data_IF_176873102987
#
_entry.id   IF_176873102987
#
_cell.length_a   1.000
_cell.length_b   1.000
_cell.length_c   1.000
_cell.angle_alpha   90.00
_cell.angle_beta   90.00
_cell.angle_gamma   90.00
#
_symmetry.space_group_name_H-M   'P 1'
#
loop_
_entity.id
_entity.type
_entity.pdbx_description
1 polymer ?
#
# COMPACT_ATOMS: atom_id res chain seq x y z
N UNK A 1 -14.87 -1.94 16.92
CA UNK A 1 -15.34 -2.14 18.10
C UNK A 1 -15.07 -1.43 19.12
N UNK A 2 -13.92 -2.15 19.58
CA UNK A 2 -13.39 -1.78 20.85
C UNK A 2 -12.85 -0.83 21.32
N UNK A 3 -11.89 -0.07 20.62
CA UNK A 3 -11.39 1.50 20.17
C UNK A 3 -12.84 2.41 20.48
N UNK A 4 -14.16 2.31 19.58
CA UNK A 4 -14.89 3.01 19.57
C UNK A 4 -15.82 2.90 20.94
N UNK A 5 -15.46 1.88 21.30
CA UNK A 5 -16.62 1.57 22.78
C UNK A 5 -15.58 2.38 23.80
N UNK A 6 -14.61 2.05 23.58
CA UNK A 6 -13.28 3.18 25.35
C UNK A 6 -12.85 4.58 24.59
N UNK A 7 -13.55 4.92 23.49
CA UNK A 7 -13.31 6.09 22.80
C UNK A 7 -11.85 6.92 22.75
N UNK A 8 -10.70 5.50 22.27
CA UNK A 8 -9.76 5.67 22.71
C UNK A 8 -8.77 5.37 20.81
N UNK A 9 -8.09 5.88 20.73
CA UNK A 9 -7.06 5.75 19.58
C UNK A 9 -6.88 4.22 19.58
N UNK A 10 -6.63 3.75 18.02
CA UNK A 10 -5.96 2.55 17.80
C UNK A 10 -4.64 2.35 18.53
N UNK A 11 -3.73 3.21 18.41
CA UNK A 11 -2.82 3.13 19.01
C UNK A 11 -2.17 3.08 20.38
N UNK A 12 -3.65 3.53 21.54
CA UNK A 12 -3.76 2.92 23.08
C UNK A 12 -4.18 2.05 22.92
N UNK A 13 -5.00 1.56 22.57
CA UNK A 13 -5.61 0.12 22.61
C UNK A 13 -4.42 -0.78 22.43
N UNK A 14 -3.74 -0.84 21.23
CA UNK A 14 -2.87 -1.55 21.08
C UNK A 14 -1.57 -1.34 22.38
N UNK A 15 -0.87 -0.36 22.27
CA UNK A 15 0.30 -0.31 23.47
C UNK A 15 0.10 -0.70 24.91
N UNK A 16 -1.40 -0.66 25.48
CA UNK A 16 -1.63 -1.17 26.70
C UNK A 16 -1.92 -2.35 26.27
N UNK A 17 -2.17 -2.80 25.37
CA UNK A 17 -2.46 -4.79 24.86
C UNK A 17 -3.70 -5.01 25.03
N UNK A 18 -4.73 -3.94 24.91
CA UNK A 18 -6.04 -4.26 25.52
C UNK A 18 -6.89 -5.49 24.58
N UNK A 19 -6.43 -5.51 23.77
CA UNK A 19 -6.96 -6.88 22.56
C UNK A 19 -6.19 -8.10 23.04
N UNK A 20 -5.42 -8.04 23.93
CA UNK A 20 -4.66 -9.36 24.85
C UNK A 20 -3.94 -10.00 23.59
N UNK A 21 -3.09 -9.38 22.92
CA UNK A 21 -2.32 -10.34 21.63
C UNK A 21 -0.94 -10.71 21.97
N UNK A 22 -0.80 -12.32 21.95
CA UNK A 22 0.00 -12.70 22.27
C UNK A 22 0.97 -13.25 21.48
N UNK A 23 2.01 -12.19 21.30
CA UNK A 23 2.66 -12.68 20.13
C UNK A 23 3.67 -14.19 20.12
N UNK A 24 3.58 -15.03 20.47
CA UNK A 24 4.46 -16.29 20.74
C UNK A 24 3.92 -17.21 20.65
N UNK A 25 2.10 -16.89 20.61
CA UNK A 25 1.09 -18.04 20.04
C UNK A 25 1.27 -18.01 18.58
N UNK A 26 2.12 -16.76 18.17
CA UNK A 26 2.00 -16.87 16.44
C UNK A 26 3.40 -16.93 16.04
N UNK A 27 4.19 -16.47 16.80
CA UNK A 27 5.75 -16.58 16.39
C UNK A 27 6.40 -17.17 18.15
N UNK A 28 6.96 -17.99 18.00
CA UNK A 28 7.54 -18.31 19.09
C UNK A 28 8.41 -17.73 19.57
N UNK A 29 9.00 -17.05 18.54
CA UNK A 29 10.56 -15.90 18.93
C UNK A 29 10.41 -14.84 19.27
N UNK A 30 9.11 -14.64 19.40
CA UNK A 30 8.23 -13.39 19.99
C UNK A 30 7.69 -13.61 21.59
N UNK A 31 7.98 -15.04 21.90
CA UNK A 31 7.74 -15.37 23.75
C UNK A 31 8.11 -13.98 24.81
N UNK A 32 7.22 -13.73 25.49
CA UNK A 32 7.22 -12.86 26.74
C UNK A 32 7.29 -11.14 25.86
N UNK A 33 7.57 -11.09 24.30
CA UNK A 33 7.16 -9.72 23.63
C UNK A 33 5.89 -9.24 23.96
N UNK A 34 5.89 -8.08 23.80
CA UNK A 34 4.30 -7.35 23.55
C UNK A 34 4.84 -6.59 22.40
N UNK A 35 3.39 -5.67 21.40
CA UNK A 35 3.30 -5.08 20.32
C UNK A 35 4.22 -3.69 20.52
N UNK A 36 4.32 -3.43 22.05
CA UNK A 36 4.65 -2.19 22.37
C UNK A 36 6.06 -2.12 22.29
N UNK A 37 6.68 -3.34 22.73
CA UNK A 37 8.08 -3.69 22.61
C UNK A 37 8.72 -3.65 21.28
N UNK A 38 7.91 -3.81 19.97
CA UNK A 38 8.38 -3.99 19.11
C UNK A 38 7.86 -2.90 18.15
N UNK A 39 6.83 -2.25 18.21
CA UNK A 39 5.96 -1.36 17.13
C UNK A 39 6.76 -0.08 17.61
N UNK A 40 6.40 1.23 16.57
CA UNK A 40 6.82 2.51 16.84
C UNK A 40 6.42 2.87 18.56
N UNK A 41 6.73 3.99 19.04
CA UNK A 41 6.27 4.33 20.26
C UNK A 41 5.32 5.57 19.91
N UNK A 42 5.48 6.05 18.72
CA UNK A 42 4.60 6.79 18.21
C UNK A 42 4.02 6.95 16.58
N UNK A 43 2.83 6.51 16.57
CA UNK A 43 2.26 6.62 15.32
C UNK A 43 2.77 7.79 14.26
N UNK A 44 2.42 7.42 12.64
CA UNK A 44 3.29 8.27 11.75
C UNK A 44 1.84 9.44 12.23
N UNK A 45 1.99 10.61 11.47
CA UNK A 45 1.16 11.67 11.53
C UNK A 45 0.83 12.26 10.13
N UNK A 46 2.25 11.45 9.11
CA UNK A 46 1.88 11.86 7.40
C UNK A 46 2.36 10.14 7.32
N UNK A 47 1.35 9.93 6.08
CA UNK A 47 1.88 8.65 5.52
C UNK A 47 1.95 9.11 3.80
N UNK A 48 3.49 8.82 3.16
CA UNK A 48 3.27 9.45 1.43
C UNK A 48 2.39 8.00 0.65
N UNK A 49 1.78 8.75 -0.12
CA UNK A 49 1.07 7.83 -0.86
C UNK A 49 1.84 7.20 -2.28
N UNK A 50 2.12 6.15 -2.39
CA UNK A 50 2.65 5.35 -3.26
C UNK A 50 1.59 5.11 -4.79
N UNK A 51 1.48 5.97 -5.74
CA UNK A 51 0.74 5.71 -6.12
C UNK A 51 0.89 4.87 -8.01
N UNK A 52 0.04 3.79 -7.54
CA UNK A 52 -0.08 2.73 -8.63
C UNK A 52 -0.21 2.89 -9.84
N UNK A 53 0.74 2.84 -10.89
CA UNK A 53 0.87 3.26 -12.47
C UNK A 53 0.11 1.34 -12.76
N UNK A 54 -0.96 1.15 -13.39
CA UNK A 54 -1.89 -0.10 -14.03
C UNK A 54 -1.07 0.06 -15.55
N UNK A 55 -1.27 -1.42 -16.11
CA UNK A 55 -0.76 -1.38 -16.70
C UNK A 55 -1.74 -0.66 -18.37
N UNK A 56 -2.90 -0.33 -18.03
CA UNK A 56 -3.91 0.53 -19.12
C UNK A 56 -3.69 1.86 -18.71
N UNK A 57 -3.35 2.34 -17.81
CA UNK A 57 -3.59 3.84 -17.22
C UNK A 57 -3.18 4.34 -18.20
N UNK A 58 -3.49 5.82 -18.68
CA UNK A 58 -3.17 6.92 -19.39
C UNK A 58 -1.59 6.84 -18.80
N UNK A 59 -0.56 7.36 -19.22
CA UNK A 59 0.56 8.11 -18.48
C UNK A 59 0.49 9.95 -19.15
N UNK A 60 0.17 9.85 -20.03
CA UNK A 60 -0.09 11.23 -20.88
C UNK A 60 -1.55 11.87 -20.96
N UNK A 61 -1.63 13.01 -20.59
CA UNK A 61 -3.01 13.42 -21.00
C UNK A 61 -3.42 13.37 -22.74
N UNK A 62 -2.53 13.23 -23.68
CA UNK A 62 -2.86 12.72 -24.73
C UNK A 62 -3.20 10.97 -24.85
N UNK A 63 -3.12 10.39 -24.24
CA UNK A 63 -3.34 9.14 -24.09
C UNK A 63 -4.64 8.37 -23.62
N UNK A 64 -5.53 9.88 -23.37
CA UNK A 64 -6.50 9.37 -22.87
C UNK A 64 -8.10 9.97 -23.80
N UNK A 65 -8.63 7.98 -24.17
CA UNK A 65 -9.29 8.34 -24.68
C UNK A 65 -10.72 9.18 -24.58
N UNK A 66 -11.05 8.71 -23.39
CA UNK A 66 -12.17 9.42 -22.68
C UNK A 66 -12.11 10.11 -21.76
N UNK A 67 -12.10 11.72 -22.05
CA UNK A 67 -12.07 12.12 -20.79
C UNK A 67 -12.91 12.14 -19.42
N UNK A 68 -13.36 11.66 -18.39
CA UNK A 68 -14.03 11.93 -17.59
C UNK A 68 -14.78 13.29 -17.03
N UNK A 69 -13.74 14.64 -16.88
CA UNK A 69 -14.28 15.74 -16.69
C UNK A 69 -15.06 15.91 -15.44
N UNK A 70 -14.06 15.09 -14.31
CA UNK A 70 -14.72 15.23 -13.16
C UNK A 70 -14.04 16.13 -12.00
N UNK A 71 -12.99 17.34 -12.76
CA UNK A 71 -12.12 17.87 -12.60
C UNK A 71 -10.93 17.23 -11.42
N UNK A 72 -10.88 16.07 -11.62
CA UNK A 72 -9.56 15.52 -10.62
C UNK A 72 -8.60 14.84 -12.07
N UNK A 73 -7.20 14.45 -11.50
CA UNK A 73 -6.23 14.28 -12.56
C UNK A 73 -6.70 12.99 -13.19
N UNK A 74 -6.62 12.54 -14.13
CA UNK A 74 -6.49 11.18 -15.01
C UNK A 74 -5.24 10.64 -15.52
N UNK A 75 -4.46 10.93 -16.01
CA UNK A 75 -2.95 10.91 -16.44
C UNK A 75 -2.25 10.67 -15.29
N UNK A 76 -1.30 9.71 -15.29
CA UNK A 76 -0.12 9.93 -14.39
C UNK A 76 0.36 11.25 -14.29
N UNK A 77 1.17 11.88 -15.56
CA UNK A 77 1.52 13.19 -15.60
C UNK A 77 0.97 14.22 -14.74
N UNK A 78 -0.48 14.25 -15.28
CA UNK A 78 -1.21 14.88 -14.51
C UNK A 78 -1.28 14.85 -12.85
N UNK A 79 -1.42 13.24 -12.51
CA UNK A 79 -1.64 13.18 -10.93
C UNK A 79 -0.10 13.58 -10.29
N UNK A 80 0.99 13.39 -11.13
CA UNK A 80 2.44 13.91 -10.54
C UNK A 80 2.10 15.18 -10.29
N UNK A 81 1.91 16.01 -11.10
CA UNK A 81 2.12 17.22 -11.06
C UNK A 81 1.08 18.16 -9.97
N UNK A 82 -0.69 17.73 -10.22
CA UNK A 82 -1.31 17.83 -9.13
C UNK A 82 -0.88 17.30 -7.84
N UNK A 83 -0.39 16.64 -7.67
CA UNK A 83 -0.27 15.98 -5.85
C UNK A 83 1.37 16.14 -5.20
N UNK A 84 2.23 16.43 -6.09
CA UNK A 84 3.76 16.70 -6.17
C UNK A 84 4.16 14.82 -5.57
N UNK A 85 3.61 14.07 -6.33
CA UNK A 85 3.89 12.35 -6.39
C UNK A 85 5.63 12.27 -6.36
N UNK A 86 5.97 11.59 -5.56
CA UNK A 86 7.41 10.74 -5.58
C UNK A 86 7.66 9.09 -5.40
N UNK A 87 6.71 9.05 -5.02
CA UNK A 87 6.52 7.32 -5.03
C UNK A 87 5.64 6.37 -5.89
N UNK A 88 5.96 5.29 -6.25
CA UNK A 88 5.28 4.51 -7.02
C UNK A 88 5.11 3.16 -7.28
N UNK A 89 4.07 2.48 -7.58
CA UNK A 89 4.03 1.43 -7.45
C UNK A 89 3.78 0.83 -9.44
N UNK A 90 4.51 0.16 -9.65
CA UNK A 90 4.36 -0.38 -11.48
C UNK A 90 3.73 -1.71 -11.79
N UNK A 91 2.46 -1.80 -11.94
CA UNK A 91 2.49 -3.19 -12.54
C UNK A 91 3.29 -3.66 -13.66
N UNK A 92 3.87 -4.92 -13.53
CA UNK A 92 3.99 -5.64 -14.55
C UNK A 92 2.91 -7.04 -15.22
N UNK A 93 2.96 -7.15 -16.62
CA UNK A 93 2.18 -8.58 -17.13
C UNK A 93 2.88 -9.33 -17.09
N UNK A 94 4.22 -9.66 -17.12
CA UNK A 94 5.11 -10.79 -17.11
C UNK A 94 5.30 -11.03 -18.58
N UNK A 95 4.79 -9.95 -19.54
CA UNK A 95 5.11 -10.30 -21.25
C UNK A 95 6.38 -9.55 -21.19
N UNK A 96 7.55 -9.56 -21.56
CA UNK A 96 8.98 -8.72 -21.53
C UNK A 96 8.71 -7.69 -22.37
N UNK A 97 8.20 -7.68 -23.85
CA UNK A 97 8.30 -6.91 -24.61
C UNK A 97 7.02 -5.62 -24.38
N UNK A 98 6.22 -6.22 -23.92
CA UNK A 98 5.05 -5.10 -23.09
C UNK A 98 5.70 -4.15 -22.07
N UNK A 99 6.28 -5.34 -21.19
CA UNK A 99 6.77 -4.44 -20.00
C UNK A 99 7.91 -3.37 -20.04
N UNK A 100 8.94 -3.88 -21.01
CA UNK A 100 9.96 -3.13 -20.98
C UNK A 100 9.16 -1.92 -22.14
N UNK A 101 8.78 -1.83 -22.90
CA UNK A 101 7.95 -0.35 -23.60
C UNK A 101 7.29 0.23 -23.20
N UNK A 102 6.58 -0.41 -21.53
CA UNK A 102 5.68 0.61 -20.97
C UNK A 102 6.74 1.01 -19.82
N UNK A 103 7.42 0.48 -19.52
CA UNK A 103 8.47 0.98 -18.25
C UNK A 103 9.34 1.89 -18.91
N UNK A 104 9.87 1.67 -20.43
CA UNK A 104 10.63 2.72 -21.34
C UNK A 104 9.41 4.53 -21.04
N UNK A 105 8.57 4.38 -21.22
CA UNK A 105 7.64 5.09 -21.53
C UNK A 105 6.84 5.63 -19.98
N UNK A 106 7.72 5.22 -18.89
CA UNK A 106 6.98 5.41 -17.49
C UNK A 106 8.35 6.28 -16.91
N UNK A 107 9.29 5.98 -17.32
CA UNK A 107 10.65 6.80 -16.98
C UNK A 107 10.74 7.69 -17.78
N UNK A 108 10.13 8.11 -18.98
CA UNK A 108 9.92 9.31 -19.65
C UNK A 108 9.13 10.33 -19.28
N UNK A 109 7.80 9.95 -18.33
CA UNK A 109 7.17 10.84 -17.75
C UNK A 109 7.91 11.38 -16.41
N UNK A 110 8.59 10.22 -15.72
CA UNK A 110 9.09 10.74 -14.40
C UNK A 110 10.14 11.64 -14.84
N UNK A 111 10.74 11.88 -15.82
CA UNK A 111 12.12 12.84 -15.92
C UNK A 111 11.36 14.05 -16.75
N UNK A 112 10.48 13.91 -16.99
CA UNK A 112 9.36 14.99 -17.69
C UNK A 112 8.89 15.99 -16.22
N UNK A 113 7.84 14.84 -15.67
CA UNK A 113 7.13 15.43 -14.77
C UNK A 113 7.52 15.71 -13.25
N UNK A 114 8.27 14.50 -12.99
CA UNK A 114 8.82 14.84 -11.92
C UNK A 114 9.97 15.49 -10.88
N UNK A 115 9.37 16.92 -9.92
CA UNK A 115 10.18 17.81 -9.88
C UNK A 115 11.50 17.47 -8.58
N UNK A 116 11.64 16.35 -8.61
CA UNK A 116 12.91 15.63 -7.69
C UNK A 116 13.11 14.25 -7.61
N UNK A 117 13.86 13.45 -6.95
CA UNK A 117 13.67 12.08 -7.10
C UNK A 117 12.62 11.69 -6.71
N UNK A 118 12.36 10.34 -7.08
CA UNK A 118 11.46 9.39 -6.89
C UNK A 118 11.51 8.02 -6.71
N UNK A 119 10.94 6.98 -6.31
CA UNK A 119 10.99 6.07 -5.85
C UNK A 119 9.90 5.08 -5.93
N UNK A 120 10.47 3.74 -6.77
CA UNK A 120 9.24 2.53 -6.85
C UNK A 120 9.31 1.65 -6.46
N UNK A 121 8.14 0.26 -6.85
CA UNK A 121 8.14 -0.86 -6.27
C UNK A 121 7.42 -1.24 -7.91
N UNK A 122 8.25 -2.27 -7.99
CA UNK A 122 7.60 -2.87 -9.40
C UNK A 122 6.46 -4.64 -8.45
N UNK A 123 5.55 -4.44 -8.79
CA UNK A 123 4.26 -5.45 -8.63
C UNK A 123 4.22 -6.47 -9.92
N UNK A 124 4.54 -7.72 -9.66
CA UNK A 124 4.86 -8.51 -10.88
C UNK A 124 3.55 -9.50 -10.62
N UNK A 125 2.33 -9.35 -9.67
CA UNK A 125 1.22 -9.68 -9.54
C UNK A 125 0.99 -10.99 -9.96
N UNK A 126 1.77 -12.41 -9.44
CA UNK A 126 1.73 -13.83 -9.69
C UNK A 126 1.93 -14.03 -11.27
N UNK A 127 2.74 -13.32 -12.12
CA UNK A 127 2.75 -13.36 -13.56
C UNK A 127 3.49 -14.59 -13.79
N UNK A 128 4.56 -14.65 -13.27
CA UNK A 128 5.29 -15.97 -12.97
C UNK A 128 5.42 -17.06 -12.15
N UNK A 129 5.56 -18.43 -12.72
CA UNK A 129 5.28 -19.85 -12.20
C UNK A 129 6.37 -20.28 -11.93
N UNK A 130 7.97 -19.83 -12.28
CA UNK A 130 9.07 -19.75 -11.14
C UNK A 130 9.89 -18.46 -11.65
N UNK A 131 10.77 -19.02 -10.73
CA UNK A 131 11.57 -17.55 -10.25
C UNK A 131 12.64 -17.31 -11.45
N UNK A 132 13.24 -18.59 -12.32
CA UNK A 132 14.24 -18.46 -13.18
C UNK A 132 13.71 -18.03 -14.29
N UNK A 133 12.53 -17.72 -14.56
CA UNK A 133 11.94 -17.00 -15.58
C UNK A 133 11.63 -15.21 -15.09
N UNK A 134 11.77 -15.40 -13.95
CA UNK A 134 11.49 -13.84 -13.58
C UNK A 134 12.72 -13.24 -13.39
N UNK A 135 13.61 -13.96 -13.40
CA UNK A 135 14.92 -13.79 -13.42
C UNK A 135 15.49 -13.23 -14.95
N UNK A 136 15.33 -13.95 -15.83
CA UNK A 136 15.66 -14.02 -17.48
C UNK A 136 14.94 -12.71 -17.38
N UNK A 137 13.57 -12.44 -16.86
CA UNK A 137 13.37 -11.29 -17.46
C UNK A 137 14.08 -10.07 -17.06
N UNK A 138 14.19 -10.28 -15.88
CA UNK A 138 15.19 -9.13 -14.80
C UNK A 138 16.31 -8.63 -15.82
N UNK A 139 17.21 -9.87 -15.57
CA UNK A 139 18.46 -9.53 -16.59
C UNK A 139 17.94 -9.01 -17.83
N UNK A 140 17.28 -9.19 -18.69
CA UNK A 140 17.01 -8.43 -19.95
C UNK A 140 16.21 -6.83 -19.81
N UNK A 141 15.54 -6.66 -19.00
CA UNK A 141 14.78 -5.49 -18.73
C UNK A 141 16.54 -4.50 -18.45
N UNK A 142 17.09 -5.04 -17.23
CA UNK A 142 18.34 -4.28 -16.87
C UNK A 142 19.00 -4.27 -17.71
N UNK A 143 19.42 -4.71 -19.17
CA UNK A 143 20.28 -4.45 -20.30
C UNK A 143 19.43 -3.23 -20.71
N UNK A 144 18.51 -2.49 -20.58
CA UNK A 144 17.68 -1.29 -21.05
C UNK A 144 18.49 -0.13 -20.39
N UNK A 145 19.16 0.66 -20.75
CA UNK A 145 19.65 1.45 -20.23
C UNK A 145 18.94 2.40 -19.45
N UNK A 146 17.55 2.63 -19.75
CA UNK A 146 16.35 3.70 -19.46
C UNK A 146 15.60 2.76 -18.36
N UNK A 147 15.80 1.63 -18.14
CA UNK A 147 14.91 0.86 -17.60
C UNK A 147 16.19 0.54 -16.30
N UNK A 148 17.35 0.17 -16.53
CA UNK A 148 18.27 0.56 -15.31
C UNK A 148 18.50 1.72 -14.72
N UNK A 149 18.60 2.66 -15.55
CA UNK A 149 18.21 4.28 -14.64
C UNK A 149 17.03 4.19 -13.84
N UNK A 150 15.75 3.73 -14.17
CA UNK A 150 14.68 3.50 -13.34
C UNK A 150 14.60 2.76 -12.15
N UNK A 151 15.46 1.38 -12.18
CA UNK A 151 15.40 0.64 -11.24
C UNK A 151 16.23 1.11 -10.21
N UNK A 152 17.57 2.10 -10.62
CA UNK A 152 18.17 2.87 -9.27
C UNK A 152 17.03 3.59 -8.36
N UNK A 153 16.40 3.43 -8.49
CA UNK A 153 14.88 4.12 -7.67
C UNK A 153 14.63 2.93 -7.04
N UNK A 154 14.67 2.01 -7.45
CA UNK A 154 13.52 0.86 -7.07
C UNK A 154 14.11 0.47 -5.73
N UNK A 155 12.68 -0.04 -4.84
CA UNK A 155 12.39 -0.49 -3.35
C UNK A 155 12.79 -1.72 -3.33
N UNK A 156 11.88 -2.53 -4.02
CA UNK A 156 11.71 -3.82 -3.79
C UNK A 156 10.69 -4.03 -5.07
N UNK A 157 10.31 -5.52 -5.63
CA UNK A 157 9.51 -6.06 -6.33
C UNK A 157 8.72 -6.80 -5.77
N UNK A 158 7.19 -6.82 -5.57
CA UNK A 158 6.19 -7.34 -5.10
C UNK A 158 5.55 -8.48 -5.47
N UNK A 159 5.37 -9.98 -4.82
CA UNK A 159 5.06 -10.70 -5.98
C UNK A 159 5.35 -11.28 -6.86
N UNK A 160 6.58 -11.50 -7.86
CA UNK A 160 7.02 -11.97 -8.91
C UNK A 160 6.03 -13.34 -9.00
N UNK A 161 6.10 -14.30 -8.23
CA UNK A 161 5.60 -15.61 -8.04
C UNK A 161 4.47 -15.67 -8.08
N UNK A 162 3.50 -16.45 -9.25
CA UNK A 162 2.13 -16.86 -8.58
C UNK A 162 1.81 -17.84 -7.04
N UNK A 163 1.43 -17.26 -6.32
CA UNK A 163 1.06 -17.83 -5.08
C UNK A 163 0.82 -19.60 -5.05
N UNK A 164 0.92 -19.81 -5.59
CA UNK A 164 1.25 -21.57 -5.41
C UNK A 164 2.50 -22.39 -5.35
N UNK A 165 3.70 -21.47 -5.90
CA UNK A 165 4.90 -21.56 -6.06
C UNK A 165 5.74 -20.34 -5.35
N UNK A 166 5.25 -19.45 -5.12
CA UNK A 166 6.28 -18.27 -4.20
C UNK A 166 7.09 -19.04 -2.74
N UNK A 167 5.94 -20.00 -2.64
CA UNK A 167 6.85 -20.48 -1.23
C UNK A 167 7.46 -22.00 -1.03
N UNK A 168 7.44 -22.34 -2.75
CA UNK A 168 8.12 -23.77 -2.76
C UNK A 168 9.87 -23.62 -1.99
N UNK A 169 10.10 -24.92 -2.62
CA UNK A 169 11.60 -24.76 -1.36
C UNK A 169 12.57 -24.85 -1.98
N UNK A 170 11.89 -24.56 -3.45
CA UNK A 170 12.90 -24.51 -4.81
C UNK A 170 13.71 -22.80 -5.00
N UNK A 171 12.42 -22.18 -5.06
CA UNK A 171 13.04 -20.44 -4.23
C UNK A 171 13.98 -20.28 -3.59
N UNK A 172 14.08 -20.99 -2.53
CA UNK A 172 15.83 -20.67 -1.57
C UNK A 172 16.56 -20.73 -2.63
N UNK A 173 16.84 -21.86 -3.30
CA UNK A 173 18.07 -22.05 -4.02
C UNK A 173 18.40 -21.45 -5.02
N UNK A 174 17.57 -20.83 -5.87
CA UNK A 174 17.44 -20.10 -6.95
C UNK A 174 18.09 -18.22 -6.21
N UNK A 175 16.88 -18.16 -5.73
CA UNK A 175 17.63 -17.04 -4.33
C UNK A 175 18.86 -17.12 -4.44
N UNK A 176 19.45 -17.99 -3.40
CA UNK A 176 20.95 -17.73 -3.35
C UNK A 176 21.69 -17.83 -3.94
N UNK A 177 21.52 -18.42 -5.18
CA UNK A 177 22.11 -18.54 -6.98
C UNK A 177 22.43 -17.21 -7.34
N UNK A 178 21.40 -16.26 -6.47
CA UNK A 178 20.95 -14.73 -7.62
C UNK A 178 21.62 -13.56 -6.59
N UNK A 179 22.18 -13.72 -6.25
CA UNK A 179 22.71 -12.35 -4.76
C UNK A 179 22.43 -11.31 -5.27
N UNK A 180 22.29 -10.82 -6.66
CA UNK A 180 22.09 -9.75 -7.38
C UNK A 180 20.99 -9.13 -7.51
N UNK A 181 19.59 -10.47 -6.72
CA UNK A 181 18.08 -10.35 -7.18
C UNK A 181 18.01 -8.68 -5.86
N UNK A 182 16.98 -7.97 -6.98
CA UNK A 182 16.38 -6.91 -5.61
C UNK A 182 15.58 -6.90 -4.42
N UNK A 183 14.94 -6.69 -4.11
CA UNK A 183 14.43 -7.24 -2.41
C UNK A 183 13.00 -7.92 -3.08
N UNK A 184 12.67 -8.87 -2.67
CA UNK A 184 11.47 -9.69 -3.26
C UNK A 184 10.52 -9.61 -1.82
N UNK A 185 9.47 -8.94 -2.08
CA UNK A 185 8.10 -9.51 -0.67
C UNK A 185 7.55 -10.26 -1.51
N UNK A 186 6.49 -11.36 -0.91
CA UNK A 186 5.40 -11.68 -1.20
C UNK A 186 4.20 -10.80 -0.65
N UNK A 187 2.53 -11.10 -1.38
CA UNK A 187 1.37 -10.82 -0.74
C UNK A 187 0.57 -11.46 -0.80
N UNK A 188 0.49 -12.15 -1.71
CA UNK A 188 -1.18 -13.02 -1.61
C UNK A 188 -0.78 -14.57 -1.59
N UNK A 189 0.42 -14.65 -1.52
CA UNK A 189 1.04 -15.94 -0.70
C UNK A 189 1.16 -16.00 0.69
N UNK A 190 1.36 -14.18 1.67
CA UNK A 190 1.00 -14.61 3.02
C UNK A 190 -0.31 -14.46 3.04
N UNK A 191 -0.40 -16.08 3.17
CA UNK A 191 -2.23 -16.65 3.77
C UNK A 191 -2.35 -16.68 4.51
N UNK A 192 -1.32 -17.74 5.22
CA UNK A 192 -1.35 -18.48 6.39
C UNK A 192 -0.45 -18.01 7.71
N UNK A 193 -0.79 -17.90 8.98
CA UNK A 193 0.08 -18.08 10.07
C UNK A 193 1.31 -18.72 9.61
N UNK A 194 2.67 -18.12 9.30
CA UNK A 194 3.94 -18.40 9.44
C UNK A 194 4.15 -18.42 8.09
N UNK A 195 3.05 -17.76 6.92
CA UNK A 195 3.72 -17.19 5.63
C UNK A 195 4.86 -16.94 5.52
N UNK A 196 5.13 -15.32 6.36
CA UNK A 196 6.00 -14.60 6.34
C UNK A 196 7.34 -15.37 6.99
N UNK A 197 7.33 -16.19 7.97
CA UNK A 197 8.35 -16.92 8.34
C UNK A 197 9.22 -18.09 7.35
N UNK A 198 8.20 -18.32 6.69
CA UNK A 198 8.61 -19.15 5.41
C UNK A 198 9.65 -18.88 4.31
N UNK A 199 8.84 -16.92 4.02
CA UNK A 199 9.68 -16.60 3.14
C UNK A 199 10.07 -16.23 3.72
N UNK A 200 11.02 -15.56 4.68
CA UNK A 200 12.13 -15.48 5.10
C UNK A 200 13.25 -16.56 5.05
N UNK A 201 12.49 -17.69 5.11
CA UNK A 201 13.19 -18.62 5.19
C UNK A 201 13.61 -19.03 3.96
N UNK A 202 12.95 -19.03 3.05
CA UNK A 202 13.16 -19.09 1.28
C UNK A 202 14.36 -17.71 0.83
N UNK A 203 14.73 -16.93 1.84
CA UNK A 203 15.54 -15.65 0.85
C UNK A 203 14.62 -14.41 0.72
N UNK A 204 13.24 -14.34 0.57
CA UNK A 204 12.27 -13.46 0.71
C UNK A 204 12.94 -12.21 1.86
N UNK A 205 12.26 -10.30 1.39
CA UNK A 205 12.73 -9.68 2.26
C UNK A 205 11.53 -9.10 3.34
N UNK A 206 10.35 -10.01 2.72
CA UNK A 206 9.27 -9.93 3.60
C UNK A 206 8.58 -9.60 3.20
N UNK A 207 7.21 -8.71 3.29
CA UNK A 207 5.86 -9.02 3.26
C UNK A 207 4.88 -7.27 2.93
N UNK A 208 3.86 -7.91 2.25
CA UNK A 208 2.79 -6.86 2.26
C UNK A 208 1.78 -7.04 3.60
N UNK A 209 1.25 -5.63 3.99
CA UNK A 209 0.06 -5.86 5.00
C UNK A 209 -1.16 -5.26 3.99
N UNK A 210 -1.86 -5.83 4.44
CA UNK A 210 -3.56 -5.83 4.08
C UNK A 210 -4.58 -5.85 5.15
N UNK A 211 -5.49 -4.70 5.43
CA UNK A 211 -6.54 -5.08 7.03
C UNK A 211 -7.73 -6.52 6.45
N UNK A 212 -7.58 -6.55 5.34
CA UNK A 212 -8.42 -7.43 4.90
C UNK A 212 -8.14 -9.01 5.35
N UNK A 213 -6.37 -9.01 5.42
CA UNK A 213 -6.04 -10.23 5.43
C UNK A 213 -5.37 -10.94 7.40
N UNK A 214 -6.42 -9.48 7.50
CA UNK A 214 -6.29 -9.52 9.47
C UNK A 214 -4.88 -8.54 10.01
N UNK A 215 -5.75 -7.57 10.90
CA UNK A 215 -5.25 -6.69 11.59
C UNK A 215 -3.98 -7.02 12.70
N UNK A 216 -4.70 -8.27 13.18
CA UNK A 216 -3.49 -8.84 14.64
C UNK A 216 -2.41 -9.99 13.41
N UNK A 217 -2.39 -10.07 12.84
CA UNK A 217 -1.51 -11.16 11.91
C UNK A 217 -0.86 -10.03 11.02
N UNK A 218 -1.07 -8.70 11.12
CA UNK A 218 -0.76 -7.34 10.07
C UNK A 218 0.59 -7.27 11.56
N UNK A 219 0.04 -6.89 12.62
CA UNK A 219 0.49 -6.67 14.39
C UNK A 219 1.67 -7.74 14.15
N UNK A 220 1.23 -8.66 13.97
CA UNK A 220 2.52 -9.81 14.45
C UNK A 220 3.71 -9.83 13.54
N UNK A 221 3.47 -9.33 12.94
CA UNK A 221 4.33 -9.56 10.89
C UNK A 221 5.29 -8.70 11.17
N UNK A 222 4.64 -7.54 11.84
CA UNK A 222 5.51 -6.06 12.01
C UNK A 222 5.94 -6.10 13.37
N UNK A 223 5.90 -6.65 14.24
CA UNK A 223 6.85 -7.04 15.38
C UNK A 223 7.75 -8.50 15.16
N UNK A 224 7.42 -9.37 14.18
CA UNK A 224 8.45 -10.12 14.12
C UNK A 224 9.61 -9.58 12.98
N UNK A 225 9.46 -8.74 12.31
CA UNK A 225 10.09 -8.38 11.00
C UNK A 225 10.79 -7.23 12.04
N UNK A 226 10.21 -6.32 12.85
CA UNK A 226 11.26 -5.04 14.09
C UNK A 226 12.31 -6.31 14.95
N UNK A 227 11.65 -7.70 15.28
CA UNK A 227 13.14 -8.09 16.22
C UNK A 227 13.73 -8.65 15.01
N UNK A 228 13.94 -8.98 14.19
CA UNK A 228 14.25 -10.12 13.57
C UNK A 228 15.76 -8.85 12.86
N UNK A 229 14.97 -7.61 12.62
CA UNK A 229 16.04 -6.58 11.94
C UNK A 229 16.94 -6.15 12.93
N UNK A 230 16.58 -5.83 14.15
CA UNK A 230 17.18 -5.47 15.74
C UNK A 230 18.33 -6.30 15.76
N UNK A 231 18.39 -8.48 15.42
CA UNK A 231 18.74 -9.33 15.52
C UNK A 231 19.65 -9.40 14.97
N UNK A 232 19.28 -9.13 13.30
CA UNK A 232 20.31 -9.94 12.51
C UNK A 232 20.41 -8.32 10.93
N UNK A 233 21.17 -7.09 11.76
CA UNK A 233 20.71 -6.12 10.82
C UNK A 233 21.23 -5.65 9.54
N UNK A 234 21.78 -6.63 9.05
CA UNK A 234 22.56 -7.01 7.68
C UNK A 234 21.54 -7.25 6.58
N UNK A 235 20.21 -7.98 7.01
CA UNK A 235 19.29 -8.53 6.38
C UNK A 235 18.45 -7.02 5.94
N UNK A 236 18.07 -7.33 4.86
CA UNK A 236 16.55 -6.47 4.57
C UNK A 236 15.08 -6.86 5.46
N UNK A 237 14.30 -5.96 5.78
CA UNK A 237 13.58 -6.61 6.65
C UNK A 237 12.24 -5.65 6.17
N UNK A 238 10.95 -5.89 5.12
CA UNK A 238 10.45 -4.97 4.37
C UNK A 238 8.72 -5.54 4.82
N UNK A 239 8.14 -4.67 5.89
CA UNK A 239 6.73 -4.43 5.53
C UNK A 239 6.01 -3.03 4.92
N UNK A 240 5.51 -3.73 3.84
CA UNK A 240 4.46 -3.04 2.93
C UNK A 240 3.22 -2.70 2.98
N UNK A 241 2.68 -1.82 2.54
CA UNK A 241 0.88 -1.74 2.68
C UNK A 241 0.12 -1.43 1.35
N UNK A 242 -0.73 -2.25 1.24
CA UNK A 242 -1.66 -2.68 0.28
C UNK A 242 -3.36 -1.30 0.74
N UNK A 243 -3.82 -1.04 -0.03
CA UNK A 243 -5.22 -0.27 0.37
C UNK A 243 -6.26 -0.73 -0.66
N UNK A 244 -6.28 -1.95 -1.47
CA UNK A 244 -7.09 -2.78 -2.41
C UNK A 244 -7.92 -1.75 -2.76
N UNK A 245 -7.30 -0.78 -3.13
CA UNK A 245 -8.19 0.66 -3.94
C UNK A 245 -9.43 0.87 -2.96
N UNK A 246 -9.16 1.67 -1.57
CA UNK A 246 -10.14 1.51 -0.56
C UNK A 246 -10.87 2.87 -0.27
N UNK A 247 -11.85 3.18 -0.51
CA UNK A 247 -12.05 4.40 -0.39
C UNK A 247 -12.85 5.02 0.66
N UNK A 248 -13.12 6.13 1.60
CA UNK A 248 -13.25 6.42 2.67
C UNK A 248 -14.94 6.63 3.04
N UNK A 249 -15.35 7.14 4.24
CA UNK A 249 -14.98 7.32 5.21
C UNK A 249 -14.11 5.88 6.34
N UNK A 250 -14.76 5.02 6.35
CA UNK A 250 -14.17 3.72 6.77
C UNK A 250 -12.94 3.13 6.50
N UNK A 251 -13.23 2.56 5.33
CA UNK A 251 -12.19 1.49 5.00
C UNK A 251 -10.76 2.00 4.68
N UNK A 252 -10.30 3.38 4.37
CA UNK A 252 -9.60 3.87 4.08
C UNK A 252 -8.68 4.76 5.48
N UNK A 253 -9.89 4.76 6.16
CA UNK A 253 -9.42 5.57 7.47
C UNK A 253 -8.79 4.70 8.34
N UNK A 254 -9.59 3.40 8.77
CA UNK A 254 -9.06 2.20 9.36
C UNK A 254 -7.68 1.80 8.30
N UNK A 255 -7.80 1.73 7.82
CA UNK A 255 -6.09 1.21 7.30
C UNK A 255 -4.90 2.19 6.99
N UNK A 256 -5.17 3.36 6.91
CA UNK A 256 -4.07 4.63 7.30
C UNK A 256 -3.88 4.45 9.27
N UNK A 257 -4.90 4.22 9.89
CA UNK A 257 -4.61 4.04 11.09
C UNK A 257 -3.71 2.81 11.58
N UNK A 258 -3.88 1.94 11.10
CA UNK A 258 -2.98 0.53 11.33
C UNK A 258 -1.90 0.91 10.57
N UNK A 259 -1.68 1.11 9.03
CA UNK A 259 -0.31 1.25 8.35
C UNK A 259 0.56 2.28 9.08
N UNK A 260 -0.37 3.40 10.24
CA UNK A 260 0.46 4.47 11.00
C UNK A 260 1.18 3.76 12.01
N UNK A 261 0.42 2.86 12.02
CA UNK A 261 1.23 2.28 13.73
C UNK A 261 1.84 1.43 13.80
N UNK A 262 1.73 0.46 12.39
CA UNK A 262 2.77 -0.57 11.98
C UNK A 262 4.43 0.39 11.49
N UNK A 263 3.98 1.78 11.31
CA UNK A 263 5.57 1.96 11.23
C UNK A 263 5.52 2.39 9.63
N UNK A 264 4.64 1.78 8.46
CA UNK A 264 4.81 1.43 7.37
C UNK A 264 4.73 3.44 6.44
N UNK A 265 5.41 3.56 6.36
CA UNK A 265 6.04 5.34 6.14
C UNK A 265 5.32 5.30 4.64
N UNK A 266 4.91 4.73 3.62
CA UNK A 266 4.50 4.75 2.05
C UNK A 266 3.81 3.89 1.83
N UNK A 267 2.40 3.68 1.13
CA UNK A 267 1.73 2.84 0.97
C UNK A 267 0.83 2.92 -0.22
N UNK A 268 0.73 1.88 -1.08
CA UNK A 268 -0.06 1.79 -2.50
C UNK A 268 -1.30 3.05 -2.18
N UNK A 269 -1.66 3.57 -2.86
CA UNK A 269 -2.96 4.88 -2.91
C UNK A 269 -3.76 5.17 -4.08
N UNK A 270 -4.48 4.16 -4.22
CA UNK A 270 -5.18 3.94 -5.41
C UNK A 270 -6.98 3.99 -5.79
N UNK A 271 -7.65 4.46 -4.57
CA UNK A 271 -9.27 4.67 -4.25
C UNK A 271 -9.26 5.86 -5.02
N UNK A 272 -8.39 6.92 -5.11
CA UNK A 272 -8.91 8.21 -4.75
C UNK A 272 -8.39 8.67 -6.64
N UNK A 273 -7.87 7.70 -7.21
CA UNK A 273 -7.91 7.94 -8.84
C UNK A 273 -8.86 7.28 -9.28
N UNK A 274 -9.67 6.24 -9.00
CA UNK A 274 -10.62 5.35 -10.17
C UNK A 274 -12.08 5.97 -9.27
N UNK A 275 -12.04 6.90 -8.38
CA UNK A 275 -13.12 7.39 -7.62
C UNK A 275 -13.21 8.85 -7.54
N UNK A 276 -14.41 9.84 -7.81
CA UNK A 276 -14.73 10.59 -7.72
C UNK A 276 -15.28 11.69 -6.16
N UNK A 277 -13.73 11.50 -5.48
CA UNK A 277 -13.27 11.67 -4.08
C UNK A 277 -14.59 10.52 -2.76
N UNK A 278 -15.81 11.14 -2.32
CA UNK A 278 -16.61 10.49 -1.72
C UNK A 278 -17.78 11.23 -2.55
N UNK A 279 -18.13 11.50 -3.53
CA UNK A 279 -19.34 12.03 -3.99
C UNK A 279 -20.52 11.35 -4.15
N UNK A 280 -20.04 10.16 -4.16
CA UNK A 280 -21.07 8.75 -3.86
C UNK A 280 -22.05 9.12 -2.54
N UNK A 281 -21.24 9.23 -1.41
CA UNK A 281 -21.97 9.30 0.06
C UNK A 281 -22.82 10.39 -0.18
N UNK A 282 -24.33 10.42 0.96
CA UNK A 282 -25.10 11.19 1.68
C UNK A 282 -23.70 12.37 1.85
N UNK A 283 -25.37 13.69 1.75
CA UNK A 283 -24.35 15.02 1.94
C UNK A 283 -24.08 15.07 3.50
N UNK A 284 -24.75 15.11 4.35
CA UNK A 284 -24.52 14.99 5.80
C UNK A 284 -23.14 14.19 6.10
N UNK A 285 -23.02 12.29 5.56
CA UNK A 285 -21.54 11.99 6.36
C UNK A 285 -20.33 13.08 5.12
N UNK A 286 -20.28 13.62 3.72
CA UNK A 286 -20.10 14.02 3.36
C UNK A 286 -19.14 15.58 4.53
N UNK A 287 -20.33 16.54 4.66
CA UNK A 287 -19.78 17.21 5.85
C UNK A 287 -19.16 16.89 7.06
N UNK A 288 -19.73 15.55 7.51
CA UNK A 288 -19.15 14.94 8.73
C UNK A 288 -17.63 14.18 8.77
N UNK A 289 -17.34 13.85 7.73
CA UNK A 289 -15.90 13.57 6.91
C UNK A 289 -15.03 15.19 6.94
N UNK A 290 -15.75 16.30 6.25
CA UNK A 290 -15.17 17.35 6.16
C UNK A 290 -14.92 17.83 7.62
N UNK A 291 -15.74 17.78 8.37
CA UNK A 291 -15.75 18.50 9.64
C UNK A 291 -14.56 17.46 10.75
N UNK A 292 -14.43 16.31 11.10
CA UNK A 292 -13.49 16.08 11.65
C UNK A 292 -12.28 15.08 10.63
N UNK A 293 -12.35 15.20 9.70
CA UNK A 293 -10.95 14.81 8.89
C UNK A 293 -10.29 15.83 7.85
N UNK A 294 -10.20 16.91 8.19
CA UNK A 294 -9.81 18.45 7.29
C UNK A 294 -8.24 18.24 6.56
N UNK A 295 -7.52 17.73 7.70
CA UNK A 295 -6.21 17.47 7.17
C UNK A 295 -6.25 16.51 6.16
N UNK A 296 -6.54 14.96 6.59
CA UNK A 296 -6.52 14.23 5.45
C UNK A 296 -7.42 14.84 3.91
N UNK A 297 -8.90 15.43 4.51
CA UNK A 297 -9.74 15.85 3.28
C UNK A 297 -9.54 17.05 3.03
N UNK A 298 -10.09 17.72 1.62
CA UNK A 298 -10.23 18.95 1.66
C UNK A 298 -11.57 18.61 0.67
N UNK A 299 -12.58 20.12 0.25
CA UNK A 299 -13.21 20.09 -0.19
C UNK A 299 -12.79 20.44 -1.83
N UNK A 300 -13.67 19.64 -3.03
CA UNK A 300 -13.76 19.93 -4.55
C UNK A 300 -14.28 20.86 -4.53
N UNK A 301 -14.03 21.53 -5.69
CA UNK A 301 -15.22 22.34 -6.52
C UNK A 301 -16.42 22.42 -6.51
N UNK A 302 -16.50 21.33 -6.86
CA UNK A 302 -18.05 20.81 -7.32
C UNK A 302 -18.48 20.31 -5.81
N UNK A 303 -18.02 20.57 -4.83
CA UNK A 303 -18.52 20.34 -3.30
C UNK A 303 -18.29 18.75 -3.07
N UNK A 304 -17.75 18.02 -3.25
CA UNK A 304 -17.50 16.76 -2.79
C UNK A 304 -15.76 16.34 -1.96
N UNK A 305 -15.64 15.96 -0.85
CA UNK A 305 -14.81 15.63 -0.27
C UNK A 305 -13.84 14.62 -0.91
N UNK A 306 -12.57 14.97 -1.20
CA UNK A 306 -11.58 14.37 -2.14
C UNK A 306 -9.82 14.24 -1.12
N UNK A 307 -9.35 13.26 -1.48
CA UNK A 307 -8.08 13.58 -0.88
C UNK A 307 -7.45 14.78 -1.03
N UNK A 308 -6.66 15.20 0.28
CA UNK A 308 -5.83 16.33 0.50
C UNK A 308 -4.36 15.50 -0.04
N UNK A 309 -3.67 15.79 -0.80
CA UNK A 309 -2.48 15.09 -1.10
C UNK A 309 -1.24 16.43 -1.55
N UNK A 310 -0.23 16.26 -0.51
CA UNK A 310 0.44 17.69 -0.93
C UNK A 310 1.70 16.88 -0.88
N UNK A 311 2.73 17.46 -1.77
CA UNK A 311 4.08 17.02 -1.53
C UNK A 311 4.45 15.34 -1.60
N UNK A 312 3.41 14.73 -2.31
CA UNK A 312 3.31 13.45 -2.35
C UNK A 312 2.65 12.70 -0.94
N UNK A 313 2.19 13.45 -0.26
CA UNK A 313 2.00 12.96 1.39
C UNK A 313 0.46 13.28 1.98
N UNK A 314 -0.10 12.38 3.07
CA UNK A 314 -1.12 12.80 3.31
C UNK A 314 -0.71 12.89 4.57
N UNK A 315 -1.75 13.89 5.40
CA UNK A 315 -1.97 14.48 6.44
C UNK A 315 -2.73 13.41 7.52
N UNK A 316 -2.66 12.70 8.36
CA UNK A 316 -3.42 11.99 8.82
C UNK A 316 -3.42 11.88 10.42
N UNK A 317 -2.84 13.05 11.01
CA UNK A 317 -3.68 13.37 12.47
C UNK A 317 -5.02 12.81 13.50
N UNK A 318 -5.87 13.49 12.42
CA UNK A 318 -7.29 13.58 12.69
C UNK A 318 -7.99 12.02 12.69
N UNK A 319 -7.03 11.09 12.05
CA UNK A 319 -7.27 9.39 11.57
C UNK A 319 -6.75 8.59 12.66
N UNK A 320 -5.50 9.11 13.36
CA UNK A 320 -4.24 8.23 14.40
C UNK A 320 -5.46 9.07 15.82
N UNK A 321 -6.03 10.18 15.62
CA UNK A 321 -6.53 10.52 16.88
C UNK A 321 -7.72 10.18 17.20
N UNK A 322 -8.79 9.68 16.12
CA UNK A 322 -9.88 9.44 16.20
C UNK A 322 -9.87 7.59 16.69
N UNK A 323 -11.70 7.48 17.33
CA UNK A 323 -11.35 6.64 17.93
C UNK A 323 -11.44 5.22 16.48
N UNK A 324 -10.33 4.67 16.19
CA UNK A 324 -10.29 3.77 15.09
C UNK A 324 -10.33 4.08 13.90
N UNK A 325 -9.38 5.86 13.35
CA UNK A 325 -9.29 5.77 12.22
C UNK A 325 -10.36 7.13 11.87
N UNK A 326 -11.45 6.84 12.46
CA UNK A 326 -12.86 7.49 11.97
C UNK A 326 -14.37 8.35 13.41
N UNK A 327 -14.13 9.87 13.69
CA UNK A 327 -14.93 10.43 14.61
C UNK A 327 -16.04 10.48 13.64
N UNK A 328 -17.34 9.94 14.33
CA UNK A 328 -18.73 10.58 13.87
C UNK A 328 -19.15 8.95 14.08
N UNK A 329 -20.92 9.02 13.79
CA UNK A 329 -21.87 8.05 13.11
C UNK A 329 -21.80 7.93 12.27
N UNK A 330 -22.72 6.88 11.99
CA UNK A 330 -22.53 6.16 10.33
C UNK A 330 -23.97 6.14 10.27
N UNK A 331 -25.27 7.14 9.73
CA UNK A 331 -26.88 6.33 9.86
C UNK A 331 -26.55 5.89 8.43
N UNK A 332 -26.76 4.18 8.62
CA UNK A 332 -26.63 3.28 7.89
C UNK A 332 -28.30 3.80 6.98
N UNK A 333 -29.52 4.15 7.23
CA UNK A 333 -30.73 4.61 6.79
C UNK A 333 -30.77 5.66 5.68
N UNK A 334 -29.07 6.51 5.65
CA UNK A 334 -29.01 7.37 4.60
C UNK A 334 -28.98 6.51 3.60
N UNK A 335 -28.33 5.95 3.33
CA UNK A 335 -28.08 4.85 1.95
C UNK A 335 -29.54 4.14 1.12
N UNK A 336 -29.19 4.68 0.04
CA UNK A 336 -30.18 3.37 -1.22
C UNK A 336 -29.89 2.14 -0.79
N UNK A 337 -31.17 1.36 -0.07
CA UNK A 337 -31.29 -0.09 0.36
C UNK A 337 -30.75 -0.49 -1.21
N UNK A 338 -30.24 -2.20 -0.88
CA UNK A 338 -29.47 -2.54 -2.17
C UNK A 338 -31.15 -2.70 -2.70
N UNK A 339 -32.33 -3.26 -2.19
CA UNK A 339 -33.28 -3.64 -3.41
C UNK A 339 -34.16 -2.25 -4.07
N UNK A 340 -33.59 -1.05 -3.65
CA UNK A 340 -34.02 0.35 -4.18
C UNK A 340 -32.94 0.68 -5.13
N UNK A 341 -31.50 0.31 -4.93
CA UNK A 341 -30.28 0.58 -5.93
C UNK A 341 -30.83 0.18 -7.36
N UNK A 342 -30.83 1.40 -8.21
CA UNK A 342 -30.58 0.89 -9.88
C UNK A 342 -29.89 1.03 -10.64
N UNK A 343 -28.68 1.09 -9.53
CA UNK A 343 -27.41 0.85 -10.38
C UNK A 343 -26.96 1.83 -11.36
N UNK A 344 -27.65 2.71 -11.64
CA UNK A 344 -27.23 4.37 -12.41
C UNK A 344 -26.02 5.06 -11.34
N UNK A 345 -25.19 5.49 -11.64
CA UNK A 345 -24.51 6.62 -10.81
C UNK A 345 -24.14 7.71 -11.72
#
# INVERSE_FOLDING_TARGET
>A
GLSRTLQAPLSEVLRNNLLGINLGRIYPELEGYKPSDLLPTTPLRKITARHTVGLGDPLRDGDIDQPLNDGLPHSLEASIQAYGLDHFKIKLCGNLDRDQARLVEIYSVFKQAASGPFFLTLDGNEQYQDIEAFRLHWDQLRQVPEINSLLEALLFVEQPLHRDHALDAGVKQALADWPEAPPLIIDESEAEIGSLSQALELGYSGTSHKNCKGIVKGIANACLLEFLKKKFPDRSYILSGEDLANVGPIALLQDLAVMSLLGITHVERNGHHYFRGLSMLPEDLRTTVLDHHRDLYRKHEDGFPTLRITDGKLAISSVIEAPFGFEGEIDAGRFVSLEDWDGII
#
